data_IF_098600720787
#
_entry.id   IF_098600720787
#
_cell.length_a   1.000
_cell.length_b   1.000
_cell.length_c   1.000
_cell.angle_alpha   90.00
_cell.angle_beta   90.00
_cell.angle_gamma   90.00
#
_symmetry.space_group_name_H-M   'P 1'
#
loop_
_entity.id
_entity.type
_entity.pdbx_description
1 polymer ?
#
# COMPACT_ATOMS: atom_id res chain seq x y z
N UNK A 1 -5.99 -13.78 26.77
CA UNK A 1 -6.20 -14.59 26.18
C UNK A 1 -4.95 -14.87 25.24
N UNK A 2 -4.42 -15.69 25.63
CA UNK A 2 -2.81 -15.54 24.43
C UNK A 2 -2.82 -16.93 23.57
N UNK A 3 -2.93 -15.70 22.14
CA UNK A 3 -2.89 -15.97 20.68
C UNK A 3 -1.55 -17.28 20.24
N UNK A 4 -1.70 -18.38 20.91
CA UNK A 4 -0.10 -19.02 20.92
C UNK A 4 -0.27 -19.46 19.41
N UNK A 5 -1.15 -19.16 18.46
CA UNK A 5 -0.74 -19.61 17.23
C UNK A 5 -0.99 -18.15 15.94
N UNK A 6 -1.06 -17.13 17.02
CA UNK A 6 -0.16 -15.56 16.26
C UNK A 6 -1.60 -15.54 15.32
N UNK A 7 -2.62 -15.61 14.53
CA UNK A 7 -3.62 -15.71 14.03
C UNK A 7 -3.77 -14.48 13.51
N UNK A 8 -3.86 -13.07 14.04
CA UNK A 8 -3.82 -11.97 13.77
C UNK A 8 -2.30 -11.49 13.07
N UNK A 9 -1.44 -11.57 13.82
CA UNK A 9 -0.36 -11.28 12.89
C UNK A 9 -0.50 -12.59 11.49
N UNK A 10 -0.21 -13.43 11.03
CA UNK A 10 -0.55 -14.55 10.38
C UNK A 10 -1.78 -13.75 9.15
N UNK A 11 -2.79 -13.56 9.51
CA UNK A 11 -4.23 -13.06 8.84
C UNK A 11 -3.55 -11.63 8.48
N UNK A 12 -3.05 -10.88 8.78
CA UNK A 12 -1.95 -8.91 8.34
C UNK A 12 -0.96 -9.68 7.10
N UNK A 13 -0.19 -10.73 7.61
CA UNK A 13 0.92 -11.14 6.38
C UNK A 13 0.26 -11.32 5.43
N UNK A 14 -0.90 -12.17 5.23
CA UNK A 14 -1.24 -12.77 4.44
C UNK A 14 -2.26 -11.26 3.85
N UNK A 15 -3.12 -10.55 3.93
CA UNK A 15 -3.48 -9.15 3.43
C UNK A 15 -2.60 -8.59 2.98
N UNK A 16 -1.66 -8.54 3.93
CA UNK A 16 -0.33 -7.70 2.53
C UNK A 16 0.16 -8.13 1.59
N UNK A 17 -0.10 -10.14 1.43
CA UNK A 17 0.06 -10.72 0.12
C UNK A 17 -1.05 -10.21 -0.87
N UNK A 18 -2.38 -9.49 -0.66
CA UNK A 18 -3.40 -9.71 -1.52
C UNK A 18 -3.20 -8.02 -2.03
N UNK A 19 -2.58 -6.94 -1.01
CA UNK A 19 -2.63 -5.86 -1.52
C UNK A 19 -1.66 -6.21 -2.70
N UNK A 20 -0.44 -6.44 -2.84
CA UNK A 20 0.99 -7.12 -3.78
C UNK A 20 0.80 -7.49 -4.75
N UNK A 21 -0.72 -8.68 -4.92
CA UNK A 21 -1.29 -8.92 -6.19
C UNK A 21 -2.14 -8.08 -6.72
N UNK A 22 -2.90 -7.44 -6.26
CA UNK A 22 -3.94 -6.39 -6.98
C UNK A 22 -2.94 -5.20 -7.41
N UNK A 23 -2.27 -4.91 -6.77
CA UNK A 23 -1.28 -3.17 -7.39
C UNK A 23 -0.43 -4.36 -8.77
N UNK A 24 -0.18 -5.44 -8.54
CA UNK A 24 0.67 -6.12 -9.30
C UNK A 24 -0.20 -6.09 -10.66
N UNK A 25 -1.98 -6.47 -10.86
CA UNK A 25 -2.99 -6.52 -11.68
C UNK A 25 -3.19 -5.47 -12.15
N UNK A 26 -2.97 -4.62 -11.78
CA UNK A 26 -3.98 -2.97 -12.21
C UNK A 26 -2.09 -2.71 -12.64
N UNK A 27 -0.87 -2.85 -12.48
CA UNK A 27 0.20 -2.54 -13.19
C UNK A 27 0.21 -3.24 -14.56
N UNK A 28 0.14 -4.73 -14.71
CA UNK A 28 0.14 -5.83 -15.91
C UNK A 28 -1.15 -5.27 -16.56
N UNK A 29 -2.53 -5.23 -16.67
CA UNK A 29 -3.06 -4.81 -17.35
C UNK A 29 -3.25 -3.46 -17.57
N UNK A 30 -3.60 -2.92 -18.47
CA UNK A 30 -4.25 -1.42 -18.37
C UNK A 30 -5.26 -1.03 -18.01
N UNK A 31 -5.50 -0.87 -16.69
CA UNK A 31 -7.08 -0.54 -15.81
C UNK A 31 -7.22 -1.55 -15.64
N UNK A 32 -7.06 -1.88 -14.01
CA UNK A 32 -8.10 -2.73 -13.51
C UNK A 32 -9.58 -2.55 -13.63
N UNK A 33 -10.38 -3.53 -14.26
CA UNK A 33 -11.78 -3.57 -14.73
C UNK A 33 -12.74 -2.92 -13.88
N UNK A 34 -12.86 -1.91 -14.33
CA UNK A 34 -14.03 -0.77 -13.62
C UNK A 34 -13.22 0.42 -13.06
N UNK A 35 -14.01 1.17 -12.21
CA UNK A 35 -13.71 2.41 -11.26
C UNK A 35 -12.88 2.07 -10.05
N UNK A 36 -11.81 0.90 -10.21
CA UNK A 36 -11.42 0.71 -9.06
C UNK A 36 -10.39 1.46 -8.85
N UNK A 37 -10.16 2.22 -7.29
CA UNK A 37 -9.14 3.27 -6.80
C UNK A 37 -8.27 2.47 -5.72
N UNK A 38 -6.84 2.72 -4.96
CA UNK A 38 -6.50 1.68 -3.80
C UNK A 38 -6.08 3.60 -3.74
N UNK A 39 -6.25 2.99 -1.64
CA UNK A 39 -6.29 3.90 -0.80
C UNK A 39 -5.25 3.12 -0.56
N UNK A 40 -3.90 4.01 -0.59
CA UNK A 40 -2.71 3.17 0.36
C UNK A 40 -1.86 4.05 1.06
N UNK A 41 -2.33 3.67 2.72
CA UNK A 41 -1.50 4.40 4.04
C UNK A 41 -0.49 3.75 4.00
N UNK A 42 0.53 3.71 4.03
CA UNK A 42 2.15 3.76 4.63
C UNK A 42 2.77 4.74 5.45
N UNK A 43 3.61 4.32 6.35
CA UNK A 43 4.45 5.21 6.96
C UNK A 43 5.64 5.65 6.45
N UNK A 44 5.40 6.90 6.55
CA UNK A 44 6.68 8.02 5.55
C UNK A 44 8.20 7.86 5.54
N UNK A 45 8.55 7.01 7.09
CA UNK A 45 9.73 6.81 7.20
C UNK A 45 9.94 5.37 7.77
N UNK A 46 9.35 4.75 6.80
CA UNK A 46 9.85 3.29 7.32
C UNK A 46 10.94 2.90 6.43
N UNK A 47 11.40 1.73 6.62
CA UNK A 47 12.82 1.38 5.66
C UNK A 47 11.94 0.69 4.33
N UNK A 48 13.08 1.45 3.40
CA UNK A 48 12.44 1.35 1.79
C UNK A 48 11.39 2.11 1.13
N UNK A 49 10.86 3.45 1.61
CA UNK A 49 10.18 4.58 1.32
C UNK A 49 11.12 5.22 0.94
N UNK A 50 10.59 5.87 -0.63
CA UNK A 50 11.53 6.65 -0.76
C UNK A 50 11.07 7.60 -1.54
N UNK A 51 11.06 9.00 -1.01
CA UNK A 51 10.09 10.26 -1.34
C UNK A 51 10.64 11.69 -1.42
N UNK A 52 10.30 12.72 -1.75
CA UNK A 52 10.99 14.22 -1.95
C UNK A 52 10.84 14.10 -0.05
N UNK A 53 11.87 15.39 0.08
CA UNK A 53 11.78 15.49 1.41
C UNK A 53 11.02 16.46 1.93
N UNK A 54 10.16 17.34 1.36
CA UNK A 54 9.50 17.90 1.16
C UNK A 54 7.93 17.01 1.70
N UNK A 55 7.66 16.09 1.15
CA UNK A 55 6.54 15.25 1.27
C UNK A 55 7.06 14.79 2.84
N UNK A 56 8.32 14.54 3.11
CA UNK A 56 8.19 13.44 4.46
C UNK A 56 8.61 15.07 5.31
N UNK A 57 8.72 15.57 5.14
CA UNK A 57 8.31 17.11 5.95
C UNK A 57 6.63 17.12 6.57
N UNK A 58 5.98 17.47 5.36
CA UNK A 58 4.62 17.48 5.19
C UNK A 58 3.42 16.67 6.11
N UNK A 59 4.19 15.12 5.88
CA UNK A 59 3.80 14.27 6.06
C UNK A 59 4.61 13.14 7.14
N UNK A 60 5.03 13.98 8.40
CA UNK A 60 6.13 12.80 9.02
C UNK A 60 5.74 11.74 9.53
N UNK A 61 4.63 11.25 9.67
CA UNK A 61 4.44 9.74 10.28
C UNK A 61 4.00 8.51 8.90
N UNK A 62 2.71 9.40 8.59
CA UNK A 62 2.07 8.17 7.32
C UNK A 62 1.55 8.93 6.42
N UNK A 63 1.39 8.54 5.33
CA UNK A 63 0.93 9.28 4.15
C UNK A 63 0.19 8.35 3.47
N UNK A 64 -0.90 8.87 2.88
CA UNK A 64 -2.18 8.15 2.14
C UNK A 64 -1.98 8.43 0.58
N UNK A 65 -1.83 7.92 -0.12
CA UNK A 65 -1.72 7.94 -1.82
C UNK A 65 -3.31 7.21 -2.33
N UNK A 66 -3.30 8.31 -2.97
CA UNK A 66 -4.70 7.07 -4.04
C UNK A 66 -3.98 7.00 -5.46
N UNK A 67 -4.51 6.05 -5.88
CA UNK A 67 -3.55 5.43 -6.90
C UNK A 67 -5.04 5.23 -7.80
N UNK A 68 -5.37 6.03 -8.99
CA UNK A 68 -6.32 6.44 -10.02
C UNK A 68 -5.89 6.43 -11.22
N UNK A 69 -6.54 6.14 -12.67
CA UNK A 69 -6.35 6.97 -13.94
C UNK A 69 -5.40 7.86 -14.52
N UNK A 70 -4.33 8.41 -13.56
CA UNK A 70 -3.28 8.96 -13.82
C UNK A 70 -2.13 8.34 -12.82
N UNK A 71 -1.08 7.08 -13.43
CA UNK A 71 -0.27 6.44 -13.53
C UNK A 71 0.95 6.93 -14.37
N UNK A 72 1.90 6.73 -14.07
CA UNK A 72 3.10 7.30 -15.78
C UNK A 72 4.43 6.19 -14.88
N UNK A 73 4.95 5.73 -15.89
CA UNK A 73 6.33 4.85 -15.31
C UNK A 73 7.10 5.66 -14.67
#
# INVERSE_FOLDING_TARGET
MTDYIGYEALTQAAMRGVVREAIRQAAGNNTPPGEHHFYITFRSKAPGVKMADELVERFPDEMTIVIQHQYWD
#
